data_IF_565496634194
#
_entry.id   IF_565496634194
#
_cell.length_a   1.000
_cell.length_b   1.000
_cell.length_c   1.000
_cell.angle_alpha   90.00
_cell.angle_beta   90.00
_cell.angle_gamma   90.00
#
_symmetry.space_group_name_H-M   'P 1'
#
loop_
_entity.id
_entity.type
_entity.pdbx_description
1 polymer ?
#
# COMPACT_ATOMS: atom_id res chain seq x y z
N UNK A 1 -13.25 -0.74 -1.54
CA UNK A 1 -12.03 0.08 -1.88
C UNK A 1 -12.46 1.35 -2.99
N UNK A 2 -12.06 2.41 -3.09
CA UNK A 2 -11.99 3.67 -4.16
C UNK A 2 -11.57 3.19 -5.58
N UNK A 3 -12.15 3.45 -6.61
CA UNK A 3 -11.73 3.36 -7.51
C UNK A 3 -10.43 4.11 -8.19
N UNK A 4 -9.58 4.93 -7.35
CA UNK A 4 -8.44 5.78 -7.42
C UNK A 4 -7.40 4.77 -6.49
N UNK A 5 -8.13 3.59 -6.17
CA UNK A 5 -6.38 3.40 -5.70
C UNK A 5 -6.50 2.26 -6.86
N UNK A 6 -7.16 1.60 -7.59
CA UNK A 6 -7.21 0.66 -8.79
C UNK A 6 -6.44 1.12 -9.85
N UNK A 7 -6.92 2.08 -10.57
CA UNK A 7 -7.48 2.91 -11.74
C UNK A 7 -5.26 2.99 -12.31
N UNK A 8 -4.60 3.57 -10.87
CA UNK A 8 -3.36 3.73 -11.64
C UNK A 8 -2.47 3.02 -11.58
N UNK A 9 -2.24 1.95 -10.77
CA UNK A 9 -1.83 0.74 -11.04
C UNK A 9 -2.14 -0.39 -11.87
N UNK A 10 -3.28 -0.50 -12.64
CA UNK A 10 -3.76 -0.70 -13.78
C UNK A 10 -3.64 -0.14 -15.04
N UNK A 11 -3.96 1.39 -15.36
CA UNK A 11 -3.01 2.44 -16.29
C UNK A 11 -1.34 1.97 -16.43
N UNK A 12 -0.44 1.73 -15.42
CA UNK A 12 0.60 1.42 -15.09
C UNK A 12 0.84 0.31 -16.13
N UNK A 13 0.54 -0.98 -15.67
CA UNK A 13 0.34 -2.22 -16.23
C UNK A 13 0.21 -2.15 -17.48
N UNK A 14 -0.95 -1.69 -18.12
CA UNK A 14 -0.83 -1.52 -19.48
C UNK A 14 0.10 -0.57 -20.24
N UNK A 15 0.24 0.71 -19.66
CA UNK A 15 1.48 1.61 -20.08
C UNK A 15 2.62 0.40 -20.18
N UNK A 16 2.81 -0.37 -18.75
CA UNK A 16 4.28 -1.10 -19.24
C UNK A 16 4.58 -2.39 -20.17
N UNK A 17 3.00 -2.78 -20.72
CA UNK A 17 3.16 -4.07 -21.36
C UNK A 17 3.29 -3.36 -22.63
N UNK A 18 2.58 -2.08 -23.24
CA UNK A 18 3.01 -1.31 -24.20
C UNK A 18 4.01 -1.22 -24.76
N UNK A 19 4.75 -0.53 -23.50
CA UNK A 19 6.22 -0.04 -23.82
C UNK A 19 7.52 -0.81 -24.12
N UNK A 20 6.69 -2.53 -23.59
CA UNK A 20 7.56 -3.65 -23.77
C UNK A 20 9.06 -3.36 -22.47
N UNK A 21 8.65 -2.62 -21.33
CA UNK A 21 10.04 -2.49 -20.45
C UNK A 21 9.67 -3.37 -19.32
N UNK A 22 10.26 -4.51 -19.12
CA UNK A 22 10.27 -5.48 -18.08
C UNK A 22 11.12 -4.34 -16.84
N UNK A 23 12.15 -3.98 -17.15
CA UNK A 23 12.86 -3.23 -16.24
C UNK A 23 12.12 -2.46 -15.40
N UNK A 24 11.19 -1.11 -15.89
CA UNK A 24 10.29 -0.69 -15.30
C UNK A 24 9.62 -1.45 -14.06
N UNK A 25 8.70 -2.84 -14.78
CA UNK A 25 8.20 -3.50 -13.93
C UNK A 25 8.62 -4.32 -12.24
N UNK A 26 10.05 -4.33 -13.15
CA UNK A 26 10.79 -5.72 -11.69
C UNK A 26 11.03 -4.33 -10.98
N UNK A 27 11.34 -3.41 -11.22
CA UNK A 27 11.29 -2.16 -10.20
C UNK A 27 10.52 -2.10 -9.49
N UNK A 28 9.39 -1.41 -10.10
CA UNK A 28 7.64 -1.34 -9.33
C UNK A 28 7.77 -2.60 -8.40
N UNK A 29 7.78 -3.67 -8.71
CA UNK A 29 7.86 -4.95 -7.80
C UNK A 29 8.02 -5.18 -6.84
N UNK A 30 10.08 -4.66 -6.74
CA UNK A 30 10.89 -4.94 -6.03
C UNK A 30 10.70 -3.42 -4.78
N UNK A 31 10.27 -2.35 -5.26
CA UNK A 31 9.98 -1.32 -4.22
C UNK A 31 9.10 -1.52 -3.81
N UNK A 32 7.67 -2.09 -4.53
CA UNK A 32 6.39 -2.71 -3.45
C UNK A 32 6.24 -3.44 -2.75
N UNK A 33 7.13 -4.72 -3.06
CA UNK A 33 7.41 -5.62 -2.17
C UNK A 33 8.25 -5.32 -0.78
N UNK A 34 9.17 -4.52 -0.99
CA UNK A 34 10.20 -4.10 0.45
C UNK A 34 8.99 -3.09 0.96
N UNK A 35 8.55 -2.30 0.56
CA UNK A 35 7.50 -1.45 1.30
C UNK A 35 6.38 -1.93 1.91
N UNK A 36 5.74 -3.22 1.53
CA UNK A 36 5.06 -4.35 1.45
C UNK A 36 5.52 -5.77 3.26
N UNK A 37 6.89 -5.32 3.11
CA UNK A 37 7.70 -6.03 3.64
C UNK A 37 7.83 -5.37 4.90
N UNK A 38 8.45 -4.09 4.70
CA UNK A 38 8.69 -3.12 6.04
C UNK A 38 7.21 -3.10 6.33
N UNK A 39 5.68 -3.21 5.80
CA UNK A 39 4.61 -2.51 6.70
C UNK A 39 4.50 -3.83 7.33
N UNK A 40 4.63 -4.90 6.95
CA UNK A 40 4.55 -5.97 7.62
C UNK A 40 5.19 -6.56 8.83
N UNK A 41 6.45 -6.20 8.84
CA UNK A 41 7.47 -6.11 9.67
C UNK A 41 7.35 -5.24 10.79
N UNK A 42 6.66 -3.85 10.57
CA UNK A 42 6.06 -2.85 11.42
C UNK A 42 4.65 -3.32 11.96
N UNK A 43 4.02 -3.90 11.42
CA UNK A 43 2.94 -4.80 12.13
C UNK A 43 3.02 -5.67 13.09
N UNK A 44 3.84 -6.61 12.59
CA UNK A 44 4.56 -7.79 13.49
C UNK A 44 5.50 -6.56 15.03
N UNK A 45 5.92 -5.53 14.71
CA UNK A 45 6.95 -5.44 16.26
C UNK A 45 6.00 -4.21 16.66
N UNK A 46 5.39 -3.98 15.96
CA UNK A 46 4.56 -2.68 17.07
C UNK A 46 3.13 -3.08 17.28
N UNK A 47 3.08 -3.71 18.94
CA UNK A 47 1.66 -4.19 19.44
C UNK A 47 1.02 -2.39 19.44
N UNK A 48 1.52 -1.48 19.08
CA UNK A 48 0.88 -0.20 19.70
C UNK A 48 -0.55 -0.06 19.38
N UNK A 49 -1.21 0.09 20.16
CA UNK A 49 -3.04 0.28 20.48
C UNK A 49 -3.19 1.35 19.34
N UNK A 50 -4.04 1.40 18.62
CA UNK A 50 -4.29 2.36 17.78
C UNK A 50 -4.64 4.00 18.53
N UNK A 51 -5.41 4.72 17.66
CA UNK A 51 -5.77 5.77 18.34
C UNK A 51 -6.58 6.06 19.28
N UNK A 52 -7.84 4.89 19.06
CA UNK A 52 -8.39 4.51 20.56
C UNK A 52 -7.76 3.78 21.62
N UNK A 53 -6.48 4.14 21.75
CA UNK A 53 -6.14 3.18 22.57
C UNK A 53 -6.55 1.48 22.89
N UNK A 54 -6.40 0.57 23.96
CA UNK A 54 -6.39 -0.74 24.05
C UNK A 54 -7.91 -1.23 24.07
N UNK A 55 -8.77 -0.11 24.55
CA UNK A 55 -10.41 -0.07 24.88
C UNK A 55 -10.80 -0.11 23.79
N UNK A 56 -10.52 0.63 22.71
CA UNK A 56 -10.78 1.09 21.32
C UNK A 56 -10.51 0.12 20.33
N UNK A 57 -9.74 -0.68 20.29
CA UNK A 57 -9.29 -2.13 20.25
C UNK A 57 -10.45 -2.94 20.48
N UNK A 58 -10.13 -2.86 21.73
CA UNK A 58 -11.15 -4.44 22.06
C UNK A 58 -12.21 -4.74 21.79
N UNK A 59 -13.15 -3.23 21.93
CA UNK A 59 -14.26 -2.66 20.76
C UNK A 59 -15.01 -3.88 19.45
N UNK A 60 -13.14 -3.06 18.97
CA UNK A 60 -13.16 -3.36 17.76
C UNK A 60 -12.98 -5.32 16.96
N UNK A 61 -12.30 -5.39 18.14
CA UNK A 61 -11.78 -6.77 17.53
C UNK A 61 -12.84 -8.26 18.12
N UNK A 62 -13.64 -7.64 19.28
CA UNK A 62 -14.67 -8.11 20.01
C UNK A 62 -14.28 -9.72 20.52
N UNK A 63 -15.17 -9.97 21.53
CA UNK A 63 -15.05 -11.49 21.89
C UNK A 63 -14.08 -12.48 21.39
N UNK A 64 -14.76 -12.20 19.86
CA UNK A 64 -14.51 -14.08 19.27
C UNK A 64 -12.85 -13.40 18.64
N UNK A 65 -12.07 -12.52 18.40
CA UNK A 65 -11.27 -11.73 18.33
C UNK A 65 -9.77 -11.70 19.18
N UNK A 66 -10.74 -11.24 20.29
CA UNK A 66 -9.82 -11.26 21.78
C UNK A 66 -9.25 -13.24 22.01
N UNK A 67 -9.89 -14.06 21.34
CA UNK A 67 -10.09 -15.28 21.75
C UNK A 67 -8.69 -15.99 20.71
N UNK A 68 -9.49 -15.45 19.96
CA UNK A 68 -8.09 -15.64 18.46
C UNK A 68 -6.48 -15.35 19.19
N UNK A 69 -6.28 -14.33 19.92
CA UNK A 69 -4.81 -13.93 20.08
C UNK A 69 -4.24 -14.39 21.57
N UNK A 70 -5.44 -14.94 22.33
CA UNK A 70 -4.80 -15.39 23.76
C UNK A 70 -4.39 -16.77 23.32
N UNK A 71 -2.54 -16.90 24.13
CA UNK A 71 -1.97 -17.62 23.82
C UNK A 71 -2.47 -18.93 23.93
N UNK A 72 -2.81 -20.45 23.14
CA UNK A 72 -2.76 -21.90 23.62
C UNK A 72 -1.43 -22.19 24.25
N UNK A 73 -2.07 -22.57 25.96
CA UNK A 73 -0.77 -22.75 26.94
C UNK A 73 -0.21 -24.28 26.23
N UNK A 74 1.24 -24.23 26.41
CA UNK A 74 1.87 -25.31 25.50
C UNK A 74 2.56 -25.23 24.36
N UNK A 75 2.02 -24.07 23.59
CA UNK A 75 2.96 -24.15 21.76
C UNK A 75 4.04 -23.22 21.56
N UNK A 76 4.94 -23.85 20.59
CA UNK A 76 6.20 -23.30 20.78
C UNK A 76 5.99 -21.82 20.11
N UNK A 77 7.05 -20.86 20.21
CA UNK A 77 6.55 -19.18 19.29
C UNK A 77 6.52 -19.24 18.39
N UNK A 78 7.86 -20.21 17.72
CA UNK A 78 7.79 -20.47 16.09
C UNK A 78 6.79 -20.95 15.33
N UNK A 79 6.26 -22.28 15.73
CA UNK A 79 4.55 -23.00 15.57
C UNK A 79 3.48 -22.01 15.37
N UNK A 80 3.74 -21.43 16.21
CA UNK A 80 2.50 -20.14 15.96
C UNK A 80 2.75 -18.63 14.98
N UNK A 81 4.22 -18.92 14.97
CA UNK A 81 4.26 -17.79 13.82
C UNK A 81 3.95 -18.27 12.53
N UNK A 82 4.46 -19.35 12.46
CA UNK A 82 3.80 -20.13 10.49
C UNK A 82 2.33 -20.20 10.56
N UNK A 83 1.52 -20.43 11.73
CA UNK A 83 0.05 -20.84 11.99
C UNK A 83 -0.53 -19.17 11.30
N UNK A 84 -0.10 -18.15 12.46
CA UNK A 84 -0.71 -17.11 11.88
C UNK A 84 -0.29 -16.69 10.47
N UNK A 85 0.61 -16.39 10.32
CA UNK A 85 1.40 -16.50 9.08
C UNK A 85 0.61 -17.07 7.89
N UNK A 86 0.21 -18.13 8.09
CA UNK A 86 -0.34 -19.51 6.76
C UNK A 86 -2.01 -18.72 7.18
N UNK A 87 -2.56 -18.34 8.33
CA UNK A 87 -3.78 -17.90 8.17
C UNK A 87 -4.13 -16.74 7.52
N UNK A 88 -2.99 -15.74 8.41
CA UNK A 88 -3.23 -14.46 7.07
C UNK A 88 -3.59 -14.11 5.75
N UNK A 89 -2.03 -15.19 5.47
CA UNK A 89 -2.23 -15.37 3.70
C UNK A 89 -3.50 -16.26 3.09
N UNK A 90 -4.24 -17.00 3.87
CA UNK A 90 -4.83 -17.76 3.42
C UNK A 90 -6.68 -17.07 3.70
N UNK A 91 -6.03 -15.93 4.71
CA UNK A 91 -7.82 -15.22 5.24
C UNK A 91 -7.56 -14.13 3.70
N UNK A 92 -6.41 -13.29 3.13
CA UNK A 92 -6.06 -12.05 2.25
C UNK A 92 -6.76 -13.28 1.01
N UNK A 93 -6.42 -14.18 0.35
CA UNK A 93 -6.31 -14.88 -0.76
C UNK A 93 -7.94 -14.82 -0.69
N UNK A 94 -8.21 -15.62 0.51
CA UNK A 94 -10.06 -15.93 0.36
C UNK A 94 -10.47 -14.92 0.34
N UNK A 95 -10.44 -13.61 0.77
CA UNK A 95 -11.06 -12.48 0.99
C UNK A 95 -11.20 -11.89 -0.39
N UNK A 96 -10.24 -11.83 -0.88
CA UNK A 96 -10.07 -11.39 -2.22
C UNK A 96 -10.93 -12.45 -3.21
N UNK A 97 -10.86 -13.71 -2.72
CA UNK A 97 -12.20 -14.39 -3.79
C UNK A 97 -13.44 -14.69 -3.09
N UNK A 98 -14.06 -14.55 -2.26
CA UNK A 98 -15.34 -14.53 -1.38
C UNK A 98 -15.41 -13.23 -0.97
N UNK A 99 -15.11 -12.31 -0.72
CA UNK A 99 -15.57 -11.13 -0.12
C UNK A 99 -16.08 -10.37 -0.99
N UNK A 100 -17.23 -10.37 -1.73
CA UNK A 100 -18.25 -9.42 -2.11
C UNK A 100 -19.00 -8.39 -1.09
N UNK A 101 -18.26 -7.66 -0.43
CA UNK A 101 -18.39 -6.66 0.46
C UNK A 101 -19.03 -6.65 1.74
N UNK A 102 -18.52 -8.00 2.63
CA UNK A 102 -18.88 -8.03 4.04
C UNK A 102 -17.56 -8.54 4.89
N UNK A 103 -16.75 -7.97 4.76
CA UNK A 103 -15.31 -8.40 5.37
C UNK A 103 -15.63 -7.37 6.39
N UNK A 104 -16.22 -8.34 7.52
CA UNK A 104 -16.63 -7.61 8.77
C UNK A 104 -15.49 -8.05 9.89
N UNK A 105 -14.91 -9.62 9.67
CA UNK A 105 -14.37 -9.96 10.82
C UNK A 105 -12.76 -10.11 11.38
N UNK A 106 -12.58 -9.57 11.05
CA UNK A 106 -10.79 -9.30 11.11
C UNK A 106 -9.96 -8.18 11.04
N UNK A 107 -10.63 -7.48 11.61
CA UNK A 107 -10.21 -5.55 11.60
C UNK A 107 -9.15 -6.10 13.12
N UNK A 108 -7.63 -5.86 12.33
CA UNK A 108 -6.12 -5.91 13.32
C UNK A 108 -6.45 -4.21 13.79
N UNK A 109 -6.14 -4.72 15.29
CA UNK A 109 -5.93 -3.25 15.98
C UNK A 109 -4.92 -1.78 15.80
N UNK A 110 -4.12 -2.81 15.29
CA UNK A 110 -3.15 -1.82 14.84
C UNK A 110 -3.42 -1.27 13.96
N UNK A 111 -3.05 0.26 13.86
CA UNK A 111 -3.35 1.30 13.26
C UNK A 111 -1.81 1.08 12.61
N UNK A 112 -1.37 0.03 11.37
CA UNK A 112 0.04 0.28 10.96
C UNK A 112 0.42 1.51 10.33
N UNK A 113 1.54 2.34 10.92
CA UNK A 113 1.77 3.99 10.51
C UNK A 113 1.91 3.81 9.13
N UNK A 114 1.69 2.80 8.23
CA UNK A 114 2.23 2.59 6.83
C UNK A 114 1.19 2.21 6.20
N UNK A 115 0.49 3.09 4.69
CA UNK A 115 -0.81 2.28 4.42
C UNK A 115 -0.70 1.70 3.11
N UNK A 116 -0.82 0.82 2.52
CA UNK A 116 -0.95 0.12 1.47
C UNK A 116 -1.21 0.62 0.56
N UNK A 117 -2.41 1.06 0.51
CA UNK A 117 -3.10 2.03 -0.34
C UNK A 117 -2.68 3.31 -1.08
N UNK A 118 -1.18 4.17 -0.01
CA UNK A 118 -1.00 5.32 -0.11
C UNK A 118 0.21 4.57 -0.81
N UNK A 119 1.08 3.98 -0.87
CA UNK A 119 2.09 3.52 -1.34
C UNK A 119 2.12 2.81 -2.81
N UNK A 120 1.16 2.28 -2.77
CA UNK A 120 0.76 1.85 -4.14
C UNK A 120 0.50 2.75 -5.21
N UNK A 121 -0.35 3.84 -4.75
CA UNK A 121 -0.66 4.89 -5.84
C UNK A 121 0.30 5.55 -6.07
N UNK A 122 0.77 5.72 -5.00
CA UNK A 122 2.26 6.89 -5.48
C UNK A 122 3.41 5.86 -6.44
N UNK A 123 3.89 5.19 -6.00
CA UNK A 123 4.52 3.95 -6.79
C UNK A 123 4.19 3.89 -8.43
N UNK A 124 2.36 3.67 -8.54
CA UNK A 124 1.98 3.50 -9.73
C UNK A 124 2.26 4.81 -10.36
N UNK A 125 2.29 5.82 -9.40
CA UNK A 125 2.07 7.37 -9.94
C UNK A 125 3.75 7.30 -10.82
N UNK A 126 4.95 7.12 -9.78
CA UNK A 126 5.87 7.53 -10.16
C UNK A 126 6.20 6.93 -11.32
N UNK A 127 5.87 5.25 -11.99
CA UNK A 127 5.82 4.36 -13.06
C UNK A 127 5.88 5.29 -14.21
N UNK A 128 4.27 5.04 -14.13
CA UNK A 128 3.48 6.11 -15.47
C UNK A 128 4.13 7.75 -15.22
N UNK A 129 4.53 8.30 -14.61
CA UNK A 129 5.69 9.19 -14.89
C UNK A 129 6.71 8.82 -15.37
N UNK A 130 7.44 8.04 -15.32
CA UNK A 130 9.19 7.38 -15.65
C UNK A 130 8.27 7.07 -17.03
N UNK A 131 7.95 6.26 -17.63
CA UNK A 131 6.70 5.96 -18.43
C UNK A 131 6.95 7.12 -19.71
N UNK A 132 6.35 7.88 -19.01
CA UNK A 132 6.03 9.41 -20.25
C UNK A 132 6.95 9.94 -20.28
N UNK A 133 8.35 10.00 -19.00
CA UNK A 133 9.65 10.56 -19.42
C UNK A 133 9.92 10.17 -20.54
N UNK A 134 10.41 8.26 -20.49
CA UNK A 134 10.91 8.21 -21.94
C UNK A 134 10.43 8.18 -23.06
N UNK A 135 9.05 7.77 -22.96
CA UNK A 135 8.04 8.31 -24.24
C UNK A 135 8.53 9.44 -24.94
N UNK A 136 8.50 10.64 -24.17
CA UNK A 136 9.01 12.08 -24.46
C UNK A 136 10.10 12.36 -24.47
N UNK A 137 11.28 11.51 -24.31
CA UNK A 137 12.60 11.51 -25.52
C UNK A 137 12.90 11.69 -26.92
N UNK A 138 11.65 11.14 -27.44
CA UNK A 138 11.46 11.02 -29.08
C UNK A 138 11.08 12.68 -29.55
N UNK A 139 10.53 13.33 -28.67
CA UNK A 139 9.52 14.38 -29.06
C UNK A 139 10.74 15.79 -29.07
N UNK A 140 9.84 17.00 -29.58
CA UNK A 140 10.84 17.92 -29.71
C UNK A 140 10.96 18.55 -28.56
N UNK A 141 11.74 19.62 -27.97
CA UNK A 141 12.25 20.18 -26.73
C UNK A 141 11.22 20.97 -26.15
N UNK A 142 10.55 21.15 -27.14
CA UNK A 142 9.22 22.44 -26.65
C UNK A 142 7.98 21.60 -25.94
N UNK A 143 7.92 20.50 -26.78
CA UNK A 143 6.60 19.60 -26.26
C UNK A 143 6.73 18.89 -25.36
N UNK A 144 8.41 18.38 -25.09
CA UNK A 144 8.50 17.87 -24.17
C UNK A 144 8.54 18.17 -22.67
N UNK A 145 8.62 19.32 -22.71
CA UNK A 145 8.55 20.06 -21.39
C UNK A 145 7.13 20.07 -21.02
N UNK A 146 6.35 20.58 -21.82
CA UNK A 146 4.78 20.63 -21.76
C UNK A 146 3.86 19.44 -21.30
N UNK A 147 4.63 18.23 -22.12
CA UNK A 147 4.04 17.03 -21.93
C UNK A 147 4.12 16.29 -20.58
N UNK A 148 5.40 16.36 -20.30
CA UNK A 148 6.32 16.62 -18.47
C UNK A 148 5.56 16.88 -17.37
N UNK A 149 5.11 18.55 -17.53
CA UNK A 149 4.53 19.07 -16.73
C UNK A 149 3.34 18.84 -16.79
N UNK A 150 2.43 18.52 -17.85
CA UNK A 150 0.76 18.55 -17.76
C UNK A 150 1.06 16.69 -16.89
N UNK A 151 1.83 15.96 -17.37
CA UNK A 151 1.60 14.43 -16.25
C UNK A 151 2.03 14.32 -14.92
N UNK A 152 3.34 15.20 -14.80
CA UNK A 152 3.35 15.43 -13.79
C UNK A 152 2.51 16.61 -12.34
N UNK A 153 1.73 17.24 -13.11
CA UNK A 153 0.71 17.95 -12.43
C UNK A 153 -0.57 17.06 -12.34
N UNK A 154 -1.42 16.58 -13.18
CA UNK A 154 -2.35 15.30 -13.38
C UNK A 154 -1.49 14.04 -12.18
N UNK A 155 -0.52 13.63 -12.23
CA UNK A 155 -0.44 12.44 -11.24
C UNK A 155 -0.13 13.15 -9.83
N UNK A 156 0.59 14.21 -9.51
CA UNK A 156 0.74 14.69 -8.87
C UNK A 156 -0.59 14.69 -7.19
N UNK A 157 -1.29 15.30 -8.43
CA UNK A 157 -3.10 15.69 -8.40
C UNK A 157 -3.87 14.31 -7.69
N UNK A 158 -3.58 13.45 -8.55
CA UNK A 158 -4.09 11.94 -7.94
C UNK A 158 -3.35 11.65 -6.79
N UNK A 159 -2.27 11.67 -6.46
CA UNK A 159 -1.72 11.12 -5.21
C UNK A 159 -2.27 11.78 -4.20
N UNK A 160 -2.36 13.45 -4.21
CA UNK A 160 -3.09 14.53 -3.27
C UNK A 160 -4.36 13.98 -3.07
N UNK A 161 -4.89 13.71 -4.51
CA UNK A 161 -6.45 13.77 -3.99
C UNK A 161 -6.84 12.00 -3.30
N UNK A 162 -6.05 11.03 -3.76
CA UNK A 162 -6.21 9.94 -3.15
C UNK A 162 -5.96 10.14 -1.04
N UNK A 163 -4.90 10.72 -0.90
CA UNK A 163 -4.44 11.05 0.40
C UNK A 163 -5.22 11.74 1.04
N UNK A 164 -6.09 12.77 0.58
CA UNK A 164 -6.68 13.67 1.05
C UNK A 164 -8.13 12.83 1.70
N UNK A 165 -8.53 11.44 0.39
CA UNK A 165 -10.01 11.22 0.51
C UNK A 165 -9.49 9.78 1.88
N UNK A 166 -8.07 9.41 1.87
CA UNK A 166 -7.44 8.84 2.72
C UNK A 166 -7.74 9.25 4.42
N UNK A 167 -7.38 10.57 4.18
CA UNK A 167 -7.36 11.35 5.86
C UNK A 167 -9.08 12.26 6.21
N UNK A 168 -9.78 11.80 5.25
CA UNK A 168 -11.32 11.73 5.38
C UNK A 168 -11.46 10.65 5.84
N UNK A 169 -11.36 9.56 5.10
CA UNK A 169 -12.20 8.36 5.40
C UNK A 169 -11.86 8.17 7.13
N UNK A 170 -10.68 8.50 7.72
CA UNK A 170 -10.01 7.36 9.11
C UNK A 170 -9.21 9.05 9.33
N UNK A 171 -9.39 8.96 10.75
CA UNK A 171 -8.21 9.60 11.51
C UNK A 171 -6.96 8.81 11.57
N UNK A 172 -6.20 8.25 9.93
CA UNK A 172 -4.56 7.87 9.93
C UNK A 172 -4.05 9.09 10.27
N UNK A 173 -3.10 8.84 10.61
CA UNK A 173 -2.02 10.01 11.45
C UNK A 173 -1.94 10.61 10.05
N UNK A 174 -1.46 11.62 9.75
CA UNK A 174 -1.20 12.64 8.62
C UNK A 174 0.49 12.35 8.40
N UNK A 175 1.20 11.93 9.64
CA UNK A 175 2.53 11.62 9.40
C UNK A 175 2.85 10.11 8.90
N UNK A 176 1.88 9.25 9.23
CA UNK A 176 1.89 7.86 8.65
C UNK A 176 2.28 8.08 7.11
N UNK A 177 1.10 8.67 6.47
CA UNK A 177 0.73 9.32 5.21
C UNK A 177 1.84 9.57 4.60
N UNK A 178 2.44 10.74 5.22
CA UNK A 178 3.83 11.47 4.91
C UNK A 178 5.11 10.59 5.12
N UNK A 179 5.41 9.81 6.03
CA UNK A 179 6.54 9.06 5.89
C UNK A 179 6.22 7.90 4.69
N UNK A 180 4.63 7.57 3.92
CA UNK A 180 4.41 6.43 3.43
C UNK A 180 5.10 7.20 1.99
N UNK A 181 4.38 8.45 1.67
CA UNK A 181 4.68 8.87 0.15
C UNK A 181 6.74 9.13 0.48
N UNK A 182 7.10 9.76 1.38
CA UNK A 182 8.60 9.85 1.60
C UNK A 182 9.11 8.53 0.97
N UNK A 183 8.76 7.32 1.58
CA UNK A 183 9.42 6.01 1.55
C UNK A 183 9.62 5.51 0.08
N UNK A 184 8.52 5.82 -0.58
CA UNK A 184 7.87 5.19 -1.60
C UNK A 184 8.70 5.92 -2.62
N UNK A 185 8.88 7.24 -2.61
CA UNK A 185 9.95 8.60 -3.57
C UNK A 185 11.47 8.45 -3.56
N UNK A 186 11.16 8.28 -2.67
CA UNK A 186 13.28 7.60 -2.11
C UNK A 186 13.24 6.12 -2.37
N UNK A 187 12.89 5.16 -2.08
CA UNK A 187 13.14 3.79 -2.77
C UNK A 187 12.86 4.16 -4.34
N UNK A 188 12.08 4.52 -5.12
CA UNK A 188 11.74 4.35 -6.29
C UNK A 188 13.02 5.20 -6.92
N UNK A 189 13.36 6.11 -6.63
CA UNK A 189 13.89 7.48 -7.00
C UNK A 189 15.79 7.30 -6.95
N UNK A 190 16.01 5.84 -6.14
CA UNK A 190 17.27 5.90 -6.01
C UNK A 190 17.46 4.71 -7.10
N UNK A 191 18.28 5.22 -7.67
CA UNK A 191 19.33 4.16 -9.15
C UNK A 191 20.27 3.11 -8.44
N UNK A 192 20.08 2.31 -7.41
CA UNK A 192 20.74 1.58 -6.59
C UNK A 192 21.25 0.21 -7.75
#
# INVERSE_FOLDING_TARGET
MTLLAVVPPLVFFVAVLAADDAQLWTKLCVCGGLLASLEGALAFVSPAPGAGGWLGCQEQLGPEGLAYFRPADGQNAVSQFFVVVWELICLEALALVYTGGRSGHLRFCSDVPFSGRAYGVTLACLGLFEVVWRQTQRLAPHMQQGVRAFAAVGLTSLVVLNSSLMLLSRPSYAADLGASLALAGLLFTNPA
#
